data_IF_950475351317
#
_entry.id   IF_950475351317
#
_cell.length_a   1.000
_cell.length_b   1.000
_cell.length_c   1.000
_cell.angle_alpha   90.00
_cell.angle_beta   90.00
_cell.angle_gamma   90.00
#
_symmetry.space_group_name_H-M   'P 1'
#
loop_
_entity.id
_entity.type
_entity.pdbx_description
1 polymer ?
#
# COMPACT_ATOMS: atom_id res chain seq x y z
N UNK A 1 -5.88 -23.00 3.67
CA UNK A 1 -5.72 -21.62 2.92
C UNK A 1 -6.10 -21.33 1.89
N UNK A 2 -7.30 -21.28 1.31
CA UNK A 2 -7.50 -20.70 -0.01
C UNK A 2 -7.81 -19.33 -0.83
N UNK A 3 -7.20 -18.58 -1.54
CA UNK A 3 -7.47 -17.82 -2.34
C UNK A 3 -8.51 -17.62 -3.12
N UNK A 4 -9.62 -16.53 -2.73
CA UNK A 4 -10.69 -16.32 -3.74
C UNK A 4 -10.21 -14.64 -4.51
N UNK A 5 -10.43 -15.05 -5.39
CA UNK A 5 -9.86 -13.43 -6.30
C UNK A 5 -11.25 -13.36 -6.40
N UNK A 6 -11.28 -11.84 -5.75
CA UNK A 6 -12.60 -10.93 -5.64
C UNK A 6 -12.54 -9.64 -6.65
N UNK A 7 -11.84 -8.92 -7.31
CA UNK A 7 -11.16 -8.07 -8.03
C UNK A 7 -9.70 -7.94 -8.45
N UNK A 8 -9.91 -7.77 -9.46
CA UNK A 8 -9.02 -7.26 -10.90
C UNK A 8 -9.13 -6.41 -11.34
N UNK A 9 -8.02 -5.31 -11.03
CA UNK A 9 -7.81 -3.64 -11.48
C UNK A 9 -6.61 -3.84 -12.35
N UNK A 10 -7.24 -3.38 -13.73
CA UNK A 10 -5.57 -2.88 -14.31
C UNK A 10 -5.45 -1.82 -14.77
N UNK A 11 -4.42 -0.55 -14.70
CA UNK A 11 -4.37 0.41 -15.16
C UNK A 11 -3.69 0.33 -15.98
N UNK A 12 -4.38 1.13 -17.39
CA UNK A 12 -3.29 0.98 -18.80
C UNK A 12 -3.03 2.03 -19.18
N UNK A 13 -3.53 3.12 -18.25
CA UNK A 13 -3.70 4.51 -18.46
C UNK A 13 -4.01 5.55 -17.25
N UNK A 14 -2.71 6.78 -17.40
CA UNK A 14 -2.56 7.28 -15.88
C UNK A 14 -3.76 7.60 -15.32
N UNK A 15 -3.86 6.80 -13.84
CA UNK A 15 -4.79 6.70 -13.21
C UNK A 15 -4.10 7.31 -11.71
N UNK A 16 -4.83 8.56 -11.04
CA UNK A 16 -3.99 8.86 -9.21
C UNK A 16 -4.10 8.23 -8.52
N UNK A 17 -5.09 7.32 -8.66
CA UNK A 17 -6.00 6.22 -7.29
C UNK A 17 -6.40 5.11 -8.04
N UNK A 18 -6.48 3.95 -7.27
CA UNK A 18 -7.03 2.58 -7.20
C UNK A 18 -8.14 1.59 -6.32
N UNK A 19 -9.09 1.67 -6.27
CA UNK A 19 -10.47 1.94 -4.93
C UNK A 19 -10.44 0.44 -5.57
N UNK A 20 -10.78 -0.14 -4.10
CA UNK A 20 -11.21 -1.45 -3.67
C UNK A 20 -12.82 -1.03 -2.67
N UNK A 21 -13.96 -0.64 -3.21
CA UNK A 21 -14.96 -0.27 -2.63
C UNK A 21 -15.99 -1.16 -2.44
N UNK A 22 -15.76 -2.41 -3.39
CA UNK A 22 -16.82 -3.58 -2.95
C UNK A 22 -15.93 -4.85 -2.70
N UNK A 23 -16.35 -5.55 -1.68
CA UNK A 23 -16.03 -7.24 -1.55
C UNK A 23 -14.86 -7.57 0.06
N UNK A 24 -15.23 -6.73 0.70
CA UNK A 24 -14.17 -6.11 1.96
C UNK A 24 -15.83 -6.39 2.58
N UNK A 25 -16.04 -7.95 3.20
CA UNK A 25 -16.84 -8.48 3.67
C UNK A 25 -16.71 -9.20 4.73
N UNK A 26 -17.44 -9.59 5.63
CA UNK A 26 -17.23 -10.86 6.92
C UNK A 26 -17.08 -11.99 6.35
N UNK A 27 -17.19 -12.32 5.36
CA UNK A 27 -16.87 -13.37 4.59
C UNK A 27 -15.82 -14.07 4.65
N UNK A 28 -14.61 -13.25 4.86
CA UNK A 28 -13.52 -13.95 4.72
C UNK A 28 -12.38 -12.94 6.09
N UNK A 29 -11.89 -13.66 6.70
CA UNK A 29 -11.29 -13.15 7.75
C UNK A 29 -9.83 -12.36 7.43
N UNK A 30 -9.31 -12.48 6.05
CA UNK A 30 -8.36 -11.75 5.71
C UNK A 30 -8.55 -11.30 4.39
N UNK A 31 -7.35 -10.26 3.96
CA UNK A 31 -7.70 -9.81 2.26
C UNK A 31 -6.43 -10.16 2.18
N UNK A 32 -6.02 -10.16 0.64
CA UNK A 32 -4.83 -10.25 0.04
C UNK A 32 -4.34 -8.97 -0.80
N UNK A 33 -3.98 -7.87 -0.98
CA UNK A 33 -3.73 -7.17 -2.20
C UNK A 33 -2.66 -7.44 -2.89
N UNK A 34 -2.84 -7.62 -4.07
CA UNK A 34 -1.17 -7.82 -4.95
C UNK A 34 -1.05 -7.03 -6.11
N UNK A 35 -0.05 -6.53 -6.23
CA UNK A 35 0.08 -5.85 -7.30
C UNK A 35 1.51 -5.87 -8.12
N UNK A 36 1.25 -5.50 -9.59
CA UNK A 36 2.33 -6.32 -10.62
C UNK A 36 2.61 -5.46 -11.23
N UNK A 37 3.90 -5.04 -11.77
CA UNK A 37 4.68 -4.28 -12.52
C UNK A 37 4.03 -2.50 -12.71
N UNK A 38 3.49 -2.11 -11.40
CA UNK A 38 3.13 -1.20 -10.78
C UNK A 38 4.24 0.12 -11.07
N UNK A 39 3.90 0.86 -12.27
CA UNK A 39 4.85 2.32 -12.07
C UNK A 39 4.06 3.16 -12.00
N UNK A 40 5.29 4.33 -11.58
CA UNK A 40 4.94 5.60 -11.43
C UNK A 40 5.41 6.73 -11.86
N UNK A 41 5.58 7.77 -12.59
CA UNK A 41 6.11 8.69 -13.30
C UNK A 41 6.65 9.50 -11.87
N UNK A 42 6.05 9.67 -10.73
CA UNK A 42 6.83 10.02 -9.76
C UNK A 42 5.84 10.08 -8.60
N UNK A 43 6.75 10.50 -7.32
CA UNK A 43 6.01 9.89 -5.92
C UNK A 43 6.18 8.52 -5.55
N UNK A 44 5.30 7.95 -4.78
CA UNK A 44 5.45 6.68 -3.78
C UNK A 44 4.07 5.91 -3.95
N UNK A 45 4.02 4.96 -4.00
CA UNK A 45 2.97 3.78 -3.31
C UNK A 45 2.66 3.82 -2.16
N UNK A 46 1.56 4.47 -2.11
CA UNK A 46 0.78 4.51 -0.85
C UNK A 46 -0.87 3.45 -0.48
N UNK A 47 -1.38 3.71 0.94
CA UNK A 47 -2.81 3.48 0.76
C UNK A 47 -3.14 3.97 1.86
N UNK A 48 -4.52 3.79 1.69
CA UNK A 48 -6.17 4.68 2.85
C UNK A 48 -6.80 3.32 2.82
N UNK A 49 -7.41 3.67 4.14
CA UNK A 49 -8.58 2.92 3.93
C UNK A 49 -9.59 3.87 4.73
N UNK A 50 -10.87 3.26 4.16
CA UNK A 50 -12.61 3.85 4.57
C UNK A 50 -13.46 2.72 4.98
N UNK A 51 -14.16 3.55 6.11
CA UNK A 51 -15.30 2.83 6.62
C UNK A 51 -16.84 2.70 5.87
N UNK A 52 -16.62 3.93 4.65
CA UNK A 52 -18.10 4.27 4.21
C UNK A 52 -17.59 4.51 2.52
N UNK A 53 -16.62 4.27 2.13
CA UNK A 53 -16.14 4.49 1.11
C UNK A 53 -15.99 5.67 0.22
N UNK A 54 -16.24 7.48 1.26
CA UNK A 54 -16.48 7.92 0.53
C UNK A 54 -15.33 9.41 1.18
N UNK A 55 -15.06 8.96 3.08
CA UNK A 55 -13.66 9.43 3.66
C UNK A 55 -12.71 7.95 4.02
N UNK A 56 -11.75 8.77 3.14
CA UNK A 56 -10.00 8.03 3.34
C UNK A 56 -9.30 8.35 4.77
N UNK A 57 -9.48 8.29 5.42
CA UNK A 57 -9.27 9.09 6.93
C UNK A 57 -9.33 8.26 7.66
N UNK A 58 -9.28 7.02 8.08
CA UNK A 58 -9.25 6.17 9.00
C UNK A 58 -7.63 6.09 9.51
N UNK A 59 -7.42 6.47 10.91
CA UNK A 59 -6.58 6.50 11.41
C UNK A 59 -5.75 5.27 11.88
N UNK A 60 -4.31 5.63 11.36
CA UNK A 60 -3.25 4.32 11.20
C UNK A 60 -1.91 4.54 12.21
N UNK A 61 -1.64 3.40 12.86
CA UNK A 61 -0.18 3.43 13.14
C UNK A 61 0.84 2.46 12.75
N UNK A 62 1.87 2.71 12.04
CA UNK A 62 2.64 1.54 11.39
C UNK A 62 3.98 2.04 11.95
N UNK A 63 4.87 1.10 11.23
CA UNK A 63 5.85 1.40 11.22
C UNK A 63 6.40 0.74 9.55
N UNK A 64 7.93 1.36 9.28
CA UNK A 64 8.49 1.02 8.32
C UNK A 64 10.05 0.52 8.16
N UNK A 65 10.08 -0.24 7.36
CA UNK A 65 11.79 -0.84 7.17
C UNK A 65 12.15 -0.81 5.65
N UNK A 66 12.79 -0.58 5.25
CA UNK A 66 13.24 -0.67 3.72
C UNK A 66 14.73 -0.80 4.10
N UNK A 67 15.16 -1.98 3.16
CA UNK A 67 16.53 -1.74 2.68
C UNK A 67 16.55 -1.69 1.18
N UNK A 68 18.03 -1.14 0.66
CA UNK A 68 18.30 -0.51 -0.44
C UNK A 68 19.81 -1.45 -0.80
N UNK A 69 19.81 -1.71 -1.93
CA UNK A 69 21.17 -2.28 -2.18
C UNK A 69 21.60 -1.51 -3.85
N UNK A 70 22.40 -0.70 -4.15
CA UNK A 70 22.76 0.01 -5.42
C UNK A 70 23.47 -0.67 -6.42
N UNK A 71 23.33 -1.01 -7.56
CA UNK A 71 24.12 -1.89 -9.24
C UNK A 71 25.65 -1.75 -8.72
N UNK A 72 26.22 -0.57 -8.22
CA UNK A 72 27.77 -0.33 -8.05
C UNK A 72 28.34 -1.06 -7.02
N UNK A 73 27.33 -1.66 -5.66
CA UNK A 73 28.13 -2.49 -4.90
C UNK A 73 28.70 -1.47 -3.57
N UNK A 74 28.97 -0.22 -3.77
CA UNK A 74 28.83 0.65 -2.97
C UNK A 74 28.24 1.95 -1.69
N UNK A 75 26.99 1.36 -2.12
CA UNK A 75 25.88 1.86 -1.25
C UNK A 75 24.76 0.68 -0.67
N UNK A 76 24.95 0.22 0.74
CA UNK A 76 23.83 -0.96 0.69
C UNK A 76 23.30 0.02 1.88
N UNK A 77 22.28 -0.13 2.26
CA UNK A 77 21.69 0.23 3.75
C UNK A 77 20.40 -0.29 3.68
N UNK A 78 20.31 -0.68 5.19
CA UNK A 78 19.10 -1.13 6.14
C UNK A 78 18.73 0.57 6.67
N UNK A 79 17.76 0.76 6.54
CA UNK A 79 17.09 1.71 7.09
C UNK A 79 15.57 1.67 7.49
N UNK A 80 15.60 2.28 9.09
CA UNK A 80 14.16 2.01 9.23
C UNK A 80 13.62 3.56 10.13
N UNK A 81 12.65 3.57 8.89
CA UNK A 81 12.29 5.60 9.04
C UNK A 81 11.25 5.08 10.05
N UNK A 82 11.28 6.33 10.76
CA UNK A 82 10.42 7.10 12.00
C UNK A 82 9.72 8.55 11.52
N UNK A 83 8.76 8.25 11.13
CA UNK A 83 7.96 9.80 10.83
C UNK A 83 8.20 10.22 9.21
N UNK A 84 7.59 11.20 8.71
CA UNK A 84 7.49 11.37 7.36
C UNK A 84 7.07 10.89 6.54
N UNK A 85 5.94 10.38 6.94
CA UNK A 85 4.82 9.64 5.81
C UNK A 85 5.51 8.31 6.08
N UNK A 86 6.36 7.53 6.54
CA UNK A 86 6.48 6.26 5.97
C UNK A 86 6.40 5.33 7.13
N UNK A 87 6.61 5.68 8.33
CA UNK A 87 5.82 5.69 9.87
C UNK A 87 5.13 6.85 10.12
N UNK A 88 3.45 6.33 11.03
CA UNK A 88 2.49 6.87 11.20
C UNK A 88 2.65 6.60 12.77
N UNK A 89 2.37 7.64 13.64
CA UNK A 89 2.29 7.35 14.87
C UNK A 89 0.68 8.13 14.99
N UNK A 90 -0.49 7.22 15.03
CA UNK A 90 -1.71 7.68 15.15
C UNK A 90 -2.16 9.01 14.50
N UNK A 91 -1.89 9.02 13.43
CA UNK A 91 -1.83 10.71 12.84
C UNK A 91 -3.67 10.27 12.13
N UNK A 92 -4.32 11.60 11.97
CA UNK A 92 -5.45 11.68 12.04
C UNK A 92 -5.19 12.09 10.30
N UNK A 93 -5.54 11.12 9.68
CA UNK A 93 -5.25 10.18 8.17
C UNK A 93 -6.25 11.43 7.45
N UNK A 94 -5.57 12.35 6.82
CA UNK A 94 -5.50 13.27 5.40
C UNK A 94 -4.21 12.30 4.80
N UNK A 95 -3.78 11.70 5.92
CA UNK A 95 -2.13 11.42 4.93
C UNK A 95 -1.96 10.26 4.00
N UNK A 96 -1.85 9.47 3.14
CA UNK A 96 -1.40 8.44 2.29
C UNK A 96 -0.52 7.95 2.91
N UNK A 97 -0.29 6.88 3.68
CA UNK A 97 0.54 5.80 4.53
C UNK A 97 1.13 5.05 3.30
N UNK A 98 2.57 5.88 2.80
CA UNK A 98 3.95 5.12 2.43
C UNK A 98 3.59 3.94 2.73
N UNK A 99 3.75 3.15 1.26
CA UNK A 99 4.16 1.86 1.11
C UNK A 99 5.69 1.47 0.53
N UNK A 100 6.18 2.63 -0.11
CA UNK A 100 7.33 2.62 -1.06
C UNK A 100 7.33 3.86 -1.63
N UNK A 101 8.95 4.01 -1.35
CA UNK A 101 9.08 5.68 -1.42
C UNK A 101 9.97 5.73 -2.42
N UNK A 102 9.67 5.79 -3.47
CA UNK A 102 10.57 6.09 -5.34
C UNK A 102 10.23 6.80 -6.07
N UNK A 103 10.85 7.67 -7.01
CA UNK A 103 10.54 8.41 -8.01
C UNK A 103 11.14 7.08 -8.89
N UNK A 104 10.52 6.93 -10.08
CA UNK A 104 10.99 5.93 -11.04
C UNK A 104 10.55 6.87 -12.44
N UNK A 105 11.93 7.22 -12.42
CA UNK A 105 12.11 8.19 -14.00
C UNK A 105 12.64 7.22 -14.84
N UNK A 106 12.66 5.77 -14.77
CA UNK A 106 13.38 4.88 -15.38
C UNK A 106 11.80 4.46 -16.38
N UNK A 107 12.06 3.95 -17.89
CA UNK A 107 11.02 2.98 -18.41
C UNK A 107 10.95 1.75 -17.69
N UNK A 108 11.84 1.13 -17.55
CA UNK A 108 11.56 -0.12 -17.12
C UNK A 108 11.86 -0.22 -15.12
N UNK A 109 11.38 1.03 -14.82
CA UNK A 109 11.51 0.39 -12.97
C UNK A 109 10.05 0.25 -12.90
N UNK A 110 9.74 -0.72 -11.92
CA UNK A 110 8.92 -1.13 -11.33
C UNK A 110 8.52 -1.42 -10.05
N UNK A 111 7.34 -1.81 -9.60
CA UNK A 111 7.20 -1.82 -8.03
C UNK A 111 6.20 -3.44 -8.26
N UNK A 112 6.41 -4.74 -7.21
CA UNK A 112 5.76 -5.68 -7.24
C UNK A 112 5.51 -5.42 -5.98
N UNK A 113 4.10 -5.78 -5.49
CA UNK A 113 4.09 -6.26 -3.92
C UNK A 113 2.45 -6.80 -3.44
N UNK A 114 2.74 -6.90 -2.14
CA UNK A 114 1.29 -7.25 -1.08
C UNK A 114 1.23 -6.14 -0.25
N UNK A 115 -0.19 -6.61 0.41
CA UNK A 115 -0.40 -5.80 1.47
C UNK A 115 -1.74 -6.90 2.28
N UNK A 116 -1.52 -7.22 3.24
CA UNK A 116 -2.47 -7.94 4.24
C UNK A 116 -2.90 -7.19 4.88
N UNK A 117 -4.41 -7.32 5.09
CA UNK A 117 -5.52 -6.81 6.14
C UNK A 117 -6.21 -8.02 6.42
N UNK A 118 -6.24 -7.93 7.52
CA UNK A 118 -6.41 -8.86 9.11
C UNK A 118 -7.97 -8.51 9.68
N UNK A 119 -8.90 -9.12 9.31
CA UNK A 119 -10.48 -8.71 10.02
C UNK A 119 -10.89 -7.47 10.20
N UNK A 120 -11.02 -6.97 8.64
CA UNK A 120 -11.36 -6.30 8.60
C UNK A 120 -12.78 -5.24 8.88
N UNK A 121 -13.69 -6.38 8.75
CA UNK A 121 -15.43 -5.97 9.46
C UNK A 121 -15.67 -6.40 10.15
N UNK A 122 -14.53 -6.41 11.83
CA UNK A 122 -14.73 -6.68 12.71
C UNK A 122 -15.11 -5.13 13.28
N UNK A 123 -16.15 -5.07 14.04
CA UNK A 123 -16.50 -3.84 15.07
C UNK A 123 -16.35 -3.91 16.80
N UNK A 124 -15.31 -4.63 16.70
CA UNK A 124 -14.74 -4.76 18.29
C UNK A 124 -12.90 -3.96 18.11
N UNK A 125 -11.98 -4.71 17.37
CA UNK A 125 -11.37 -4.86 17.09
C UNK A 125 -10.09 -3.70 16.10
N UNK A 126 -9.60 -3.08 16.33
CA UNK A 126 -8.39 -2.41 15.23
C UNK A 126 -8.06 -3.50 13.98
N UNK A 127 -7.25 -3.22 13.48
CA UNK A 127 -7.49 -3.99 11.99
C UNK A 127 -5.89 -3.81 11.91
N UNK A 128 -5.74 -4.97 11.93
CA UNK A 128 -3.99 -5.09 11.78
C UNK A 128 -3.31 -5.49 10.09
N UNK A 129 -2.58 -4.86 9.90
CA UNK A 129 -2.17 -4.75 8.37
C UNK A 129 -0.72 -4.84 8.65
N UNK A 130 -0.32 -5.71 7.19
CA UNK A 130 1.20 -5.85 6.98
C UNK A 130 1.54 -6.14 5.20
N UNK A 131 2.16 -5.05 5.23
CA UNK A 131 2.59 -5.20 3.70
C UNK A 131 4.17 -5.63 3.46
N UNK A 132 4.81 -6.06 1.70
CA UNK A 132 6.19 -5.81 1.82
C UNK A 132 5.87 -5.50 0.23
N UNK A 133 6.85 -5.06 -0.38
CA UNK A 133 7.00 -4.69 -1.72
C UNK A 133 8.59 -5.00 -2.15
N UNK A 134 8.57 -5.37 -3.44
CA UNK A 134 10.03 -4.76 -4.11
C UNK A 134 10.14 -4.27 -5.13
N UNK A 135 10.87 -3.53 -5.51
CA UNK A 135 11.40 -2.22 -6.63
C UNK A 135 12.45 -2.41 -7.03
N UNK A 136 12.43 -1.91 -8.34
CA UNK A 136 13.65 -1.29 -8.93
C UNK A 136 13.50 -0.33 -9.77
N UNK A 137 14.62 0.38 -9.49
CA UNK A 137 15.03 2.17 -9.80
C UNK A 137 15.98 2.02 -10.52
N UNK A 138 16.51 2.87 -10.98
CA UNK A 138 17.55 3.36 -12.25
C UNK A 138 18.73 2.94 -11.66
N UNK A 139 19.57 2.83 -10.50
CA UNK A 139 20.90 2.30 -10.23
C UNK A 139 20.72 1.03 -9.09
N UNK A 140 19.10 0.53 -9.10
CA UNK A 140 19.30 -0.79 -7.71
C UNK A 140 17.90 -0.70 -7.53
N UNK A 141 17.57 -2.17 -6.44
CA UNK A 141 16.68 -2.08 -5.83
C UNK A 141 16.61 -1.65 -4.73
N UNK A 142 15.37 -1.84 -4.31
CA UNK A 142 14.58 -1.49 -2.92
C UNK A 142 13.23 -3.05 -2.26
N UNK A 143 13.76 -2.77 -0.85
CA UNK A 143 13.08 -4.06 -0.30
C UNK A 143 12.01 -3.21 0.81
N UNK A 144 10.55 -2.87 0.42
CA UNK A 144 10.38 -2.21 2.10
C UNK A 144 9.19 -3.69 3.06
N UNK A 145 9.38 -2.96 4.38
CA UNK A 145 8.33 -3.87 5.20
C UNK A 145 7.64 -2.99 5.88
N UNK A 146 6.24 -2.39 6.33
CA UNK A 146 5.81 -2.00 7.16
C UNK A 146 4.78 -2.71 7.29
N UNK A 147 4.36 -2.94 8.62
CA UNK A 147 3.01 -3.26 9.40
C UNK A 147 2.55 -1.89 10.41
N UNK A 148 1.01 -2.36 10.83
CA UNK A 148 0.49 -1.88 11.68
C UNK A 148 -0.89 -1.62 11.73
N UNK A 149 -1.51 -0.79 12.54
CA UNK A 149 -3.04 -0.74 12.61
C UNK A 149 -3.87 0.00 12.37
N UNK A 150 -5.42 0.07 11.54
CA UNK A 150 -6.40 1.08 11.51
C UNK A 150 -7.04 1.59 13.26
N UNK A 151 -6.75 2.26 13.33
CA UNK A 151 -7.49 2.44 15.18
C UNK A 151 -8.83 2.78 14.87
N UNK A 152 -9.41 2.13 14.31
CA UNK A 152 -11.07 1.76 14.36
C UNK A 152 -11.52 1.23 14.83
N UNK A 153 -13.00 0.83 15.40
CA UNK A 153 -13.73 -0.37 15.86
C UNK A 153 -14.26 -0.41 14.71
N UNK A 154 -15.04 0.74 14.03
CA UNK A 154 -15.82 0.21 12.42
C UNK A 154 -15.43 -0.86 11.51
N UNK A 155 -15.75 -1.40 11.07
CA UNK A 155 -15.31 -2.07 9.92
C UNK A 155 -14.95 -1.48 8.86
N UNK A 156 -14.26 -1.86 7.78
CA UNK A 156 -13.27 -1.27 6.66
C UNK A 156 -14.04 -2.00 5.56
N UNK A 157 -14.09 -0.86 4.87
CA UNK A 157 -15.41 -1.43 3.94
C UNK A 157 -14.21 -1.07 2.15
N UNK A 158 -13.48 -0.68 2.44
CA UNK A 158 -12.31 -0.09 1.25
C UNK A 158 -11.04 0.20 1.32
N UNK A 159 -10.44 0.09 0.52
CA UNK A 159 -9.03 0.24 0.58
C UNK A 159 -8.79 1.18 -0.75
N UNK A 160 -8.04 2.60 -0.74
CA UNK A 160 -7.19 2.81 -1.82
C UNK A 160 -5.93 2.74 -1.80
N UNK A 161 -5.13 2.46 -3.01
CA UNK A 161 -4.00 2.57 -3.11
C UNK A 161 -3.71 4.22 -4.29
N UNK A 162 -2.59 5.19 -3.59
CA UNK A 162 -2.90 5.96 -4.72
C UNK A 162 -1.14 6.24 -5.04
N UNK A 163 -0.84 7.12 -5.42
CA UNK A 163 0.40 7.39 -5.97
C UNK A 163 0.78 9.05 -5.37
N UNK A 164 1.68 9.49 -4.60
CA UNK A 164 2.14 10.76 -3.95
C UNK A 164 2.89 10.37 -2.94
N UNK A 165 3.68 12.00 -2.42
CA UNK A 165 3.64 12.85 -1.06
C UNK A 165 2.32 12.70 -0.35
N UNK A 166 2.75 12.62 0.73
CA UNK A 166 1.07 13.21 1.49
C UNK A 166 1.14 14.29 1.35
N UNK A 167 -0.44 13.99 0.93
CA UNK A 167 -1.41 15.74 0.53
C UNK A 167 -1.20 16.06 -1.21
N UNK A 168 -0.30 14.90 -2.08
CA UNK A 168 -0.52 14.95 -3.70
C UNK A 168 -0.35 14.05 -4.29
N UNK A 169 -1.96 13.85 -5.12
CA UNK A 169 -2.20 12.99 -5.99
C UNK A 169 -0.98 13.06 -7.23
N UNK A 170 0.02 11.73 -7.23
CA UNK A 170 0.99 11.89 -8.31
C UNK A 170 0.12 11.15 -9.37
N UNK A 171 0.56 11.94 -10.67
CA UNK A 171 0.05 11.43 -11.96
C UNK A 171 0.65 9.72 -12.46
N UNK A 172 -0.03 9.37 -13.07
CA UNK A 172 0.35 7.60 -13.82
C UNK A 172 0.73 6.37 -12.99
N UNK A 173 -0.85 5.95 -12.19
CA UNK A 173 -0.37 5.16 -12.11
C UNK A 173 -0.81 3.95 -13.16
N UNK A 174 -0.12 2.42 -13.36
CA UNK A 174 0.41 1.62 -14.53
C UNK A 174 0.19 0.59 -13.53
N UNK A 175 -0.13 -0.93 -13.64
CA UNK A 175 -0.42 -1.38 -13.65
C UNK A 175 -1.74 -2.71 -13.07
N UNK A 176 -0.96 -3.86 -12.23
CA UNK A 176 -1.91 -4.76 -12.38
C UNK A 176 -2.43 -4.98 -10.45
N UNK A 177 -4.05 -4.33 -10.21
CA UNK A 177 -4.00 -4.71 -8.48
C UNK A 177 -5.10 -5.88 -8.17
N UNK A 178 -4.46 -6.76 -7.07
CA UNK A 178 -6.00 -7.69 -7.15
C UNK A 178 -5.96 -8.02 -6.16
N UNK A 179 -7.30 -8.11 -5.64
CA UNK A 179 -8.06 -8.49 -4.37
C UNK A 179 -8.08 -9.88 -3.92
N UNK A 180 -8.08 -10.49 -3.00
CA UNK A 180 -8.13 -12.04 -2.62
C UNK A 180 -8.86 -11.94 -1.23
N UNK A 181 -9.98 -12.45 -1.13
CA UNK A 181 -10.17 -13.32 -0.06
C UNK A 181 -9.93 -14.57 0.48
N UNK A 182 -9.25 -14.33 1.88
CA UNK A 182 -8.29 -15.35 2.68
C UNK A 182 -9.22 -16.60 3.19
N UNK A 183 -9.34 -17.87 3.20
CA UNK A 183 -10.20 -18.50 4.52
C UNK A 183 -8.96 -19.72 4.58
#
# INVERSE_FOLDING_TARGET
MAFKLLSDQSATSSVSEIDFTSGITSAYKSYRFVWYDYRVTEGNLSFMASIDNSAWDVRVTSNFLQSWNNEASNNDNLNAAIGGGYAQGDDNASTFLVLESMSFGQADSHICGELWLMNPASTTFGKMWWHRCASSYNVGQIHSWSGGYFDTASAITGIRFACGAAGELGDDITGSFKMYGVS
#
